data_IF_333726602398
#
_entry.id   IF_333726602398
#
_cell.length_a   1.000
_cell.length_b   1.000
_cell.length_c   1.000
_cell.angle_alpha   90.00
_cell.angle_beta   90.00
_cell.angle_gamma   90.00
#
_symmetry.space_group_name_H-M   'P 1'
#
loop_
_entity.id
_entity.type
_entity.pdbx_description
1 polymer ?
#
# COMPACT_ATOMS: atom_id res chain seq x y z
N UNK A 1 13.32 -43.86 -2.57
CA UNK A 1 14.14 -42.33 -1.98
C UNK A 1 14.36 -40.90 -2.02
N UNK A 2 12.62 -40.44 -2.25
CA UNK A 2 12.63 -39.11 -2.13
C UNK A 2 11.90 -38.60 -1.28
N UNK A 3 12.16 -38.58 0.16
CA UNK A 3 11.21 -38.72 1.52
C UNK A 3 12.19 -37.73 2.51
N UNK A 4 13.67 -37.16 1.64
CA UNK A 4 14.34 -35.86 2.04
C UNK A 4 14.37 -34.67 1.87
N UNK A 5 13.51 -34.29 0.55
CA UNK A 5 12.89 -32.99 0.43
C UNK A 5 12.20 -32.47 1.52
N UNK A 6 12.28 -32.57 2.58
CA UNK A 6 11.12 -31.87 3.88
C UNK A 6 11.88 -31.14 4.15
N UNK A 7 11.19 -30.83 4.89
CA UNK A 7 11.53 -29.22 5.93
C UNK A 7 12.61 -28.90 6.02
N UNK A 8 14.05 -30.05 6.04
CA UNK A 8 15.24 -29.13 6.38
C UNK A 8 15.78 -29.02 5.19
N UNK A 9 15.34 -29.53 3.30
CA UNK A 9 16.60 -28.90 2.67
C UNK A 9 15.69 -27.42 2.45
N UNK A 10 14.29 -27.20 2.44
CA UNK A 10 13.53 -25.68 2.28
C UNK A 10 14.37 -24.73 3.68
N UNK A 11 14.46 -25.10 4.62
CA UNK A 11 15.15 -24.50 5.67
C UNK A 11 16.54 -24.16 5.16
N UNK A 12 17.31 -24.79 4.43
CA UNK A 12 18.46 -24.76 4.05
C UNK A 12 18.65 -23.63 3.08
N UNK A 13 17.91 -23.91 2.39
CA UNK A 13 17.70 -22.98 1.36
C UNK A 13 17.53 -21.34 1.39
N UNK A 14 16.47 -21.34 2.33
CA UNK A 14 16.24 -20.10 2.91
C UNK A 14 17.05 -19.51 3.68
N UNK A 15 18.11 -20.52 4.67
CA UNK A 15 19.15 -19.81 5.58
C UNK A 15 20.29 -18.92 3.93
N UNK A 16 20.46 -19.74 3.13
CA UNK A 16 21.34 -19.48 2.05
C UNK A 16 20.77 -17.93 1.42
N UNK A 17 19.58 -18.59 1.42
CA UNK A 17 18.58 -16.99 0.40
C UNK A 17 18.95 -16.08 1.32
N UNK A 18 18.75 -15.85 2.50
CA UNK A 18 18.98 -14.87 4.03
C UNK A 18 20.51 -14.56 4.08
N UNK A 19 21.40 -15.12 3.94
CA UNK A 19 22.73 -14.79 3.80
C UNK A 19 23.11 -13.62 2.55
N UNK A 20 22.54 -13.99 1.56
CA UNK A 20 22.99 -13.50 -0.09
C UNK A 20 22.31 -12.04 0.03
N UNK A 21 20.67 -12.16 0.62
CA UNK A 21 20.07 -11.15 0.37
C UNK A 21 19.72 -9.85 2.22
N UNK A 22 20.04 -11.04 2.83
CA UNK A 22 20.00 -10.46 4.44
C UNK A 22 18.61 -10.65 4.83
N UNK A 23 18.55 -10.92 6.49
CA UNK A 23 17.64 -11.19 6.87
C UNK A 23 16.61 -9.75 6.81
N UNK A 24 16.51 -8.17 6.82
CA UNK A 24 16.04 -7.48 6.89
C UNK A 24 15.18 -7.40 4.97
N UNK A 25 16.29 -7.42 3.98
CA UNK A 25 16.02 -7.55 2.41
C UNK A 25 14.62 -8.22 2.09
N UNK A 26 14.96 -9.43 2.55
CA UNK A 26 13.75 -10.73 2.66
C UNK A 26 12.37 -9.95 2.68
N UNK A 27 11.78 -9.80 4.09
CA UNK A 27 10.39 -9.61 4.26
C UNK A 27 10.25 -8.11 3.46
N UNK A 28 11.16 -7.07 3.11
CA UNK A 28 11.15 -5.91 2.36
C UNK A 28 10.39 -6.03 0.99
N UNK A 29 11.45 -6.71 0.56
CA UNK A 29 11.45 -7.35 -1.06
C UNK A 29 9.96 -8.34 -1.32
N UNK A 30 9.37 -8.99 -0.29
CA UNK A 30 8.09 -9.70 0.22
C UNK A 30 7.10 -8.59 0.20
N UNK A 31 7.21 -7.63 1.22
CA UNK A 31 6.09 -6.85 1.60
C UNK A 31 5.95 -5.42 0.25
N UNK A 32 6.76 -5.39 -0.76
CA UNK A 32 6.67 -4.48 -1.82
C UNK A 32 6.01 -5.16 -2.93
N UNK A 33 6.60 -6.85 -3.09
CA UNK A 33 6.13 -7.66 -4.43
C UNK A 33 4.51 -7.63 -3.81
N UNK A 34 4.13 -7.80 -2.28
CA UNK A 34 2.74 -8.25 -2.16
C UNK A 34 2.00 -7.11 -2.05
N UNK A 35 2.22 -5.75 -2.12
CA UNK A 35 1.21 -4.88 -2.72
C UNK A 35 1.33 -4.38 -3.60
N UNK A 36 2.03 -4.70 -4.71
CA UNK A 36 2.17 -5.02 -6.08
C UNK A 36 0.71 -6.21 -6.57
N UNK A 37 1.33 -7.25 -5.88
CA UNK A 37 0.65 -8.37 -6.14
C UNK A 37 -0.82 -8.43 -5.68
N UNK A 38 -1.21 -7.65 -4.64
CA UNK A 38 -2.54 -7.56 -4.41
C UNK A 38 -3.38 -6.36 -5.15
N UNK A 39 -2.93 -5.50 -5.64
CA UNK A 39 -3.43 -4.23 -6.67
C UNK A 39 -3.77 -5.46 -7.52
N UNK A 40 -2.80 -5.80 -8.29
CA UNK A 40 -3.48 -6.77 -9.39
C UNK A 40 -3.92 -7.87 -9.13
N UNK A 41 -3.89 -8.65 -8.00
CA UNK A 41 -4.89 -9.40 -7.59
C UNK A 41 -6.28 -9.19 -7.54
N UNK A 42 -6.45 -7.82 -7.06
CA UNK A 42 -7.72 -7.02 -7.19
C UNK A 42 -8.62 -6.81 -8.68
N UNK A 43 -7.61 -6.19 -9.10
CA UNK A 43 -7.45 -5.56 -10.65
C UNK A 43 -8.24 -7.13 -11.07
N UNK A 44 -7.51 -8.00 -11.25
CA UNK A 44 -7.57 -9.44 -12.13
C UNK A 44 -8.79 -10.37 -11.45
N UNK A 45 -9.26 -9.87 -10.46
CA UNK A 45 -10.32 -10.38 -9.57
C UNK A 45 -11.79 -9.66 -9.99
N UNK A 46 -12.01 -8.12 -10.03
CA UNK A 46 -12.86 -6.98 -10.97
C UNK A 46 -12.89 -7.63 -12.03
N UNK A 47 -12.34 -8.04 -12.66
CA UNK A 47 -12.18 -8.29 -14.26
C UNK A 47 -13.10 -10.03 -14.58
N UNK A 48 -12.11 -10.52 -14.01
CA UNK A 48 -12.60 -12.07 -13.26
C UNK A 48 -14.57 -12.10 -13.24
N UNK A 49 -14.77 -11.16 -12.03
CA UNK A 49 -15.89 -11.29 -11.74
C UNK A 49 -17.03 -10.54 -12.33
N UNK A 50 -16.67 -9.61 -13.54
CA UNK A 50 -17.19 -8.89 -14.12
C UNK A 50 -17.80 -9.91 -15.20
N UNK A 51 -17.26 -10.86 -15.58
CA UNK A 51 -17.29 -12.07 -16.31
C UNK A 51 -17.95 -13.21 -15.92
N UNK A 52 -18.26 -13.18 -14.35
CA UNK A 52 -19.04 -14.53 -14.00
C UNK A 52 -20.35 -14.08 -13.23
N UNK A 53 -20.55 -12.89 -12.50
CA UNK A 53 -21.86 -12.61 -11.54
C UNK A 53 -22.33 -11.16 -11.77
N UNK A 54 -23.63 -11.10 -12.16
CA UNK A 54 -24.33 -10.82 -11.79
C UNK A 54 -25.39 -10.85 -10.18
N UNK A 55 -24.53 -11.48 -9.60
CA UNK A 55 -25.11 -11.88 -8.26
C UNK A 55 -23.92 -11.61 -7.26
N UNK A 56 -24.56 -10.71 -6.14
CA UNK A 56 -24.18 -10.46 -4.61
C UNK A 56 -23.25 -9.31 -4.55
N UNK A 57 -23.86 -8.25 -4.17
CA UNK A 57 -23.85 -7.00 -3.93
C UNK A 57 -22.27 -6.98 -2.52
N UNK A 58 -21.63 -5.91 -2.34
CA UNK A 58 -20.03 -6.34 -1.87
C UNK A 58 -20.59 -6.53 0.04
N UNK A 59 -20.18 -7.38 0.71
CA UNK A 59 -20.04 -7.34 1.73
C UNK A 59 -18.93 -6.16 2.50
N UNK A 60 -19.24 -5.53 3.03
CA UNK A 60 -18.29 -4.77 3.87
C UNK A 60 -16.86 -5.04 4.16
N UNK A 61 -15.69 -4.22 3.76
CA UNK A 61 -14.21 -4.65 4.52
C UNK A 61 -14.45 -4.83 5.82
N UNK A 62 -13.85 -6.20 6.51
CA UNK A 62 -13.48 -5.81 7.98
C UNK A 62 -12.70 -4.58 8.29
N UNK A 63 -13.28 -4.03 9.05
CA UNK A 63 -12.64 -2.27 9.97
C UNK A 63 -11.25 -2.94 10.64
N UNK A 64 -10.00 -3.52 9.95
CA UNK A 64 -8.50 -2.87 10.85
C UNK A 64 -8.34 -1.82 10.94
N UNK A 65 -8.67 -1.81 12.36
CA UNK A 65 -8.40 -0.13 12.56
C UNK A 65 -6.84 -0.19 13.54
N UNK A 66 -6.14 -0.03 13.02
CA UNK A 66 -4.83 1.17 13.70
C UNK A 66 -3.90 1.79 13.16
N UNK A 67 -3.54 2.90 13.52
CA UNK A 67 -3.90 3.29 14.61
C UNK A 67 -3.87 5.44 14.21
N UNK A 68 -4.84 5.79 15.35
CA UNK A 68 -4.92 7.09 14.77
C UNK A 68 -3.84 8.06 15.15
N UNK A 69 -3.07 8.86 14.13
CA UNK A 69 -2.59 9.77 13.87
C UNK A 69 -2.48 10.71 12.79
N UNK A 70 -3.30 11.99 12.69
CA UNK A 70 -3.05 13.16 13.38
C UNK A 70 -4.25 14.25 13.90
N UNK A 71 -4.45 14.22 15.01
CA UNK A 71 -5.47 15.21 15.66
C UNK A 71 -4.18 16.94 15.65
N UNK A 72 -4.31 16.91 14.51
CA UNK A 72 -4.05 18.50 14.22
C UNK A 72 -5.10 19.21 15.33
N UNK A 73 -4.36 19.85 16.12
CA UNK A 73 -5.24 20.89 17.12
C UNK A 73 -5.77 21.84 16.64
N UNK A 74 -7.23 22.07 16.33
CA UNK A 74 -8.03 23.51 15.73
C UNK A 74 -7.50 24.69 16.72
N UNK A 75 -6.24 25.52 15.66
CA UNK A 75 -5.70 26.75 16.18
C UNK A 75 -4.74 26.76 15.29
N UNK A 76 -4.37 26.80 14.50
CA UNK A 76 -3.17 27.26 13.49
C UNK A 76 -3.61 27.48 11.93
N UNK A 77 -5.10 28.71 12.25
CA UNK A 77 -5.07 29.58 11.17
C UNK A 77 -5.21 30.78 11.61
N UNK A 78 -4.79 31.59 12.87
CA UNK A 78 -4.63 32.63 12.94
C UNK A 78 -3.25 33.36 12.63
N UNK A 79 -2.64 32.76 12.05
CA UNK A 79 -0.90 33.76 11.00
C UNK A 79 -1.47 33.63 9.47
N UNK A 80 -1.76 33.65 8.84
CA UNK A 80 -2.55 33.86 7.44
C UNK A 80 -2.83 34.68 7.32
N UNK A 81 -2.00 36.23 7.50
CA UNK A 81 -2.90 37.44 7.03
C UNK A 81 -3.19 37.67 5.58
N UNK A 82 -4.36 37.69 5.31
CA UNK A 82 -4.77 38.00 3.98
C UNK A 82 -3.35 38.75 3.28
N UNK A 83 -3.09 38.75 1.94
CA UNK A 83 -2.00 40.15 1.51
C UNK A 83 -3.42 39.97 0.30
N UNK A 84 -4.42 41.00 1.00
CA UNK A 84 -5.30 41.81 0.31
C UNK A 84 -3.89 43.12 0.02
N UNK A 85 -3.09 42.90 -1.49
CA UNK A 85 -3.38 44.26 -2.08
C UNK A 85 -3.63 43.96 -4.02
N UNK A 86 -3.35 45.26 -4.66
CA UNK A 86 -4.54 45.01 -5.50
C UNK A 86 -4.07 44.77 -6.91
N UNK A 87 -4.85 44.32 -7.91
CA UNK A 87 -5.27 44.44 -8.83
C UNK A 87 -5.07 45.94 -9.72
N UNK A 88 -4.15 45.94 -9.96
CA UNK A 88 -3.79 47.14 -11.45
C UNK A 88 -3.69 46.30 -12.53
N UNK A 89 -4.49 46.12 -13.51
CA UNK A 89 -4.89 47.63 -14.70
C UNK A 89 -3.65 47.19 -15.13
N UNK A 90 -3.21 46.69 -16.18
CA UNK A 90 -3.31 46.95 -18.14
C UNK A 90 -3.45 48.38 -18.65
N UNK A 91 -2.14 48.51 -18.93
CA UNK A 91 -2.31 49.96 -20.11
C UNK A 91 -1.72 51.25 -19.18
N UNK A 92 -0.93 51.47 -20.07
CA UNK A 92 -0.51 52.49 -20.97
C UNK A 92 0.90 53.50 -20.87
N UNK A 93 2.06 53.17 -21.61
CA UNK A 93 2.91 53.85 -22.58
C UNK A 93 4.05 53.07 -22.68
#
# INVERSE_FOLDING_TARGET
>A
MFGRLGAPEIILILVVIVLLFGAKKLPDMARSLGKSARILKSEAKAMKSEGQDNASAPADPPAGQAPRTIKAAPGDVAGARPVTEPSDRTTQH
#
